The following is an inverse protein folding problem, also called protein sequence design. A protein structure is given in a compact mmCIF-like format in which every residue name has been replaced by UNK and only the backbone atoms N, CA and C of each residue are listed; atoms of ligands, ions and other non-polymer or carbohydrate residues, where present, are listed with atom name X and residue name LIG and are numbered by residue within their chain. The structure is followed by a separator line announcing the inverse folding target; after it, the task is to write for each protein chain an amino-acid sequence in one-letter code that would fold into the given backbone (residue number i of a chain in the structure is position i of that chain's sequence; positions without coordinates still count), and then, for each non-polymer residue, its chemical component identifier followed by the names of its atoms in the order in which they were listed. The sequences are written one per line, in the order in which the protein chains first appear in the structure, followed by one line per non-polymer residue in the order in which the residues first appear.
data_IF_934155752249
#
_entry.id   IF_934155752249
#
_cell.length_a   1.000
_cell.length_b   1.000
_cell.length_c   1.000
_cell.angle_alpha   90.00
_cell.angle_beta   90.00
_cell.angle_gamma   90.00
#
_symmetry.space_group_name_H-M   'P 1'
#
loop_
_entity.id
_entity.type
_entity.pdbx_description
1 polymer ?
2 non-polymer ?
3 water ?
#
# COMPACT_ATOMS: atom_id res chain seq x y z
N UNK A 5 10.80 4.15 21.13
CA UNK A 5 9.78 3.49 20.30
C UNK A 5 8.61 2.94 21.13
N UNK A 6 8.78 2.81 22.46
CA UNK A 6 7.73 2.31 23.33
C UNK A 6 6.90 3.48 23.83
N UNK A 7 5.57 3.38 23.71
CA UNK A 7 4.64 4.42 24.15
C UNK A 7 3.85 3.84 25.30
N UNK A 8 3.78 4.56 26.42
CA UNK A 8 3.02 4.10 27.57
C UNK A 8 1.49 4.33 27.39
N UNK A 9 0.59 3.49 27.95
CA UNK A 9 -0.86 3.72 27.77
C UNK A 9 -1.33 5.11 28.20
N UNK A 10 -0.68 5.72 29.21
CA UNK A 10 -1.04 7.05 29.70
C UNK A 10 -0.71 8.14 28.69
N UNK A 11 0.09 7.81 27.66
CA UNK A 11 0.51 8.78 26.64
C UNK A 11 -0.45 8.82 25.45
N UNK A 12 -1.52 8.01 25.50
CA UNK A 12 -2.48 7.94 24.42
C UNK A 12 -3.89 8.17 24.90
N UNK A 13 -4.70 8.84 24.07
CA UNK A 13 -6.13 8.98 24.36
C UNK A 13 -6.85 8.63 23.10
N UNK A 14 -7.96 7.91 23.23
CA UNK A 14 -8.81 7.53 22.13
C UNK A 14 -9.97 8.53 22.07
N UNK A 15 -10.19 9.09 20.89
CA UNK A 15 -11.25 10.08 20.69
C UNK A 15 -12.48 9.49 20.05
N UNK A 16 -12.28 8.79 18.92
CA UNK A 16 -13.36 8.19 18.15
C UNK A 16 -12.81 7.16 17.20
N UNK A 17 -13.65 6.30 16.71
CA UNK A 17 -13.22 5.32 15.77
C UNK A 17 -12.97 5.93 14.41
N UNK A 18 -11.96 5.43 13.70
CA UNK A 18 -11.72 5.76 12.30
C UNK A 18 -12.36 4.66 11.44
N UNK A 19 -12.03 3.40 11.72
CA UNK A 19 -12.61 2.30 10.98
C UNK A 19 -11.97 0.99 11.36
N UNK A 20 -12.51 -0.09 10.83
CA UNK A 20 -12.08 -1.44 11.14
C UNK A 20 -11.06 -1.94 10.14
N UNK A 21 -10.29 -2.91 10.63
CA UNK A 21 -9.33 -3.72 9.89
C UNK A 21 -9.67 -5.17 10.14
N UNK A 22 -9.09 -6.06 9.32
CA UNK A 22 -9.29 -7.50 9.43
C UNK A 22 -8.75 -7.97 10.78
N UNK A 23 -7.73 -7.26 11.32
CA UNK A 23 -7.10 -7.68 12.56
C UNK A 23 -7.23 -6.74 13.73
N UNK A 24 -7.96 -5.63 13.56
CA UNK A 24 -8.13 -4.71 14.65
C UNK A 24 -8.75 -3.39 14.24
N UNK A 25 -9.19 -2.68 15.23
CA UNK A 25 -9.85 -1.41 15.03
C UNK A 25 -8.84 -0.26 15.04
N UNK A 26 -9.09 0.78 14.22
CA UNK A 26 -8.27 1.97 14.17
C UNK A 26 -9.06 3.12 14.78
N UNK A 27 -8.45 3.84 15.72
CA UNK A 27 -9.02 4.99 16.39
C UNK A 27 -8.27 6.27 16.06
N UNK A 28 -8.97 7.37 16.11
CA UNK A 28 -8.37 8.69 16.10
C UNK A 28 -8.07 8.98 17.53
N UNK A 29 -6.87 9.47 17.82
CA UNK A 29 -6.56 9.84 19.19
C UNK A 29 -5.44 10.86 19.25
N UNK A 30 -5.01 11.12 20.48
CA UNK A 30 -3.88 12.03 20.70
C UNK A 30 -2.75 11.29 21.34
N UNK A 31 -1.53 11.74 21.03
CA UNK A 31 -0.30 11.19 21.62
C UNK A 31 0.35 12.36 22.37
N UNK A 32 0.55 12.17 23.68
CA UNK A 32 1.08 13.18 24.59
C UNK A 32 2.33 13.91 24.08
N UNK A 33 2.29 15.26 24.08
CA UNK A 33 3.36 16.19 23.65
C UNK A 33 3.78 16.02 22.21
N UNK A 34 2.97 15.31 21.42
CA UNK A 34 3.34 15.02 20.04
C UNK A 34 2.34 15.52 19.02
N UNK A 35 1.26 14.76 18.78
CA UNK A 35 0.27 15.13 17.78
C UNK A 35 -0.98 14.27 17.86
N UNK A 36 -1.93 14.57 16.98
CA UNK A 36 -3.07 13.72 16.73
C UNK A 36 -2.49 12.50 15.96
N UNK A 37 -3.03 11.31 16.25
CA UNK A 37 -2.54 10.05 15.69
C UNK A 37 -3.66 9.11 15.33
N UNK A 38 -3.32 8.07 14.54
CA UNK A 38 -4.21 6.93 14.34
C UNK A 38 -3.65 5.80 15.17
N UNK A 39 -4.51 5.14 15.95
CA UNK A 39 -4.09 4.07 16.85
C UNK A 39 -4.77 2.78 16.45
N UNK A 40 -4.00 1.76 16.11
CA UNK A 40 -4.53 0.46 15.78
C UNK A 40 -4.43 -0.47 16.99
N UNK A 41 -5.55 -1.09 17.41
CA UNK A 41 -5.50 -2.13 18.43
C UNK A 41 -5.47 -3.46 17.71
N UNK A 42 -4.54 -4.37 18.07
CA UNK A 42 -4.44 -5.62 17.32
C UNK A 42 -4.92 -6.77 18.18
N UNK A 43 -5.84 -7.57 17.65
CA UNK A 43 -6.31 -8.74 18.40
C UNK A 43 -5.19 -9.76 18.63
N UNK A 44 -5.22 -10.42 19.79
CA UNK A 44 -4.25 -11.46 20.15
C UNK A 44 -4.26 -12.55 19.08
N UNK A 45 -3.07 -13.00 18.70
CA UNK A 45 -2.94 -14.07 17.72
C UNK A 45 -2.85 -13.62 16.28
N UNK A 46 -3.17 -12.35 15.97
CA UNK A 46 -3.15 -11.91 14.59
C UNK A 46 -1.77 -11.60 14.07
N UNK A 47 -0.85 -11.23 14.99
CA UNK A 47 0.46 -10.74 14.61
C UNK A 47 1.53 -11.47 15.36
N UNK A 48 2.70 -11.63 14.74
CA UNK A 48 3.86 -12.16 15.44
C UNK A 48 4.41 -10.93 16.18
N UNK A 49 3.93 -10.73 17.40
CA UNK A 49 4.25 -9.53 18.17
C UNK A 49 5.75 -9.38 18.48
N UNK A 50 6.40 -10.47 18.88
CA UNK A 50 7.84 -10.43 19.13
C UNK A 50 8.63 -10.06 17.88
N UNK A 51 8.27 -10.62 16.71
CA UNK A 51 8.99 -10.26 15.46
C UNK A 51 8.81 -8.76 15.20
N UNK A 52 7.59 -8.26 15.42
CA UNK A 52 7.33 -6.86 15.14
C UNK A 52 8.11 -5.96 16.07
N UNK A 53 8.11 -6.28 17.35
CA UNK A 53 8.81 -5.47 18.35
C UNK A 53 10.31 -5.41 18.05
N UNK A 54 10.90 -6.52 17.55
CA UNK A 54 12.31 -6.58 17.13
C UNK A 54 12.59 -5.64 15.98
N UNK A 55 11.62 -5.48 15.08
CA UNK A 55 11.78 -4.71 13.84
C UNK A 55 11.25 -3.25 13.95
N UNK A 56 10.56 -2.90 15.06
CA UNK A 56 9.94 -1.56 15.18
C UNK A 56 10.88 -0.39 14.99
N UNK A 57 12.00 -0.39 15.71
CA UNK A 57 12.99 0.70 15.60
C UNK A 57 13.50 0.84 14.16
N UNK A 58 13.70 -0.29 13.46
CA UNK A 58 14.16 -0.33 12.06
C UNK A 58 13.13 0.32 11.14
N UNK A 59 11.85 -0.06 11.26
CA UNK A 59 10.78 0.49 10.46
C UNK A 59 10.62 1.97 10.67
N UNK A 60 10.79 2.40 11.94
CA UNK A 60 10.61 3.81 12.29
C UNK A 60 11.64 4.71 11.62
N UNK A 61 12.81 4.14 11.27
CA UNK A 61 13.86 4.90 10.59
C UNK A 61 13.54 5.12 9.11
N UNK A 62 12.57 4.39 8.55
CA UNK A 62 12.17 4.58 7.13
C UNK A 62 11.24 5.78 7.07
N UNK A 63 11.85 6.93 7.18
CA UNK A 63 11.17 8.20 7.31
C UNK A 63 11.27 8.91 5.99
N UNK A 64 10.14 9.09 5.35
CA UNK A 64 10.09 9.79 4.07
C UNK A 64 8.73 10.47 4.01
N UNK A 65 8.65 11.68 3.45
CA UNK A 65 7.36 12.39 3.43
C UNK A 65 6.22 11.67 2.70
N UNK A 66 6.54 10.67 1.86
CA UNK A 66 5.52 9.93 1.14
C UNK A 66 5.25 8.55 1.74
N UNK A 67 5.73 8.34 2.99
CA UNK A 67 5.46 7.08 3.70
C UNK A 67 4.71 7.42 4.98
N UNK A 68 3.63 6.68 5.26
CA UNK A 68 2.92 6.86 6.54
C UNK A 68 3.82 6.34 7.65
N UNK A 69 4.15 7.21 8.60
CA UNK A 69 5.08 6.87 9.65
C UNK A 69 4.51 6.05 10.80
N UNK A 70 5.30 5.11 11.29
CA UNK A 70 5.04 4.38 12.52
C UNK A 70 5.69 5.26 13.63
N UNK A 71 4.91 5.64 14.63
CA UNK A 71 5.42 6.47 15.71
C UNK A 71 5.83 5.66 16.94
N UNK A 72 5.24 4.49 17.12
CA UNK A 72 5.59 3.68 18.27
C UNK A 72 4.59 2.60 18.59
N UNK A 73 4.84 1.89 19.68
CA UNK A 73 4.08 0.71 20.05
C UNK A 73 3.73 0.79 21.52
N UNK A 74 2.46 0.56 21.84
CA UNK A 74 2.01 0.53 23.22
C UNK A 74 1.78 -0.95 23.53
N UNK A 75 2.68 -1.55 24.32
CA UNK A 75 2.70 -3.00 24.56
C UNK A 75 2.53 -3.43 26.00
N UNK A 76 2.18 -2.50 26.91
CA UNK A 76 2.03 -2.82 28.33
C UNK A 76 0.97 -3.89 28.60
N UNK A 77 -0.15 -3.80 27.91
CA UNK A 77 -1.23 -4.76 28.08
C UNK A 77 -1.83 -5.15 26.75
N UNK A 78 -2.39 -6.36 26.66
CA UNK A 78 -3.07 -6.86 25.49
C UNK A 78 -4.45 -6.16 25.44
N UNK A 79 -4.95 -5.66 24.29
CA UNK A 79 -4.33 -5.74 22.96
C UNK A 79 -3.24 -4.71 22.81
N UNK A 80 -2.19 -5.08 22.12
CA UNK A 80 -1.14 -4.10 21.84
C UNK A 80 -1.64 -3.07 20.83
N UNK A 81 -1.10 -1.85 20.89
CA UNK A 81 -1.48 -0.76 19.99
C UNK A 81 -0.29 -0.35 19.17
N UNK A 82 -0.55 -0.04 17.90
CA UNK A 82 0.45 0.56 17.05
C UNK A 82 -0.02 1.98 16.77
N UNK A 83 0.90 2.95 16.82
CA UNK A 83 0.57 4.36 16.70
C UNK A 83 1.17 4.91 15.41
N UNK A 84 0.32 5.52 14.58
CA UNK A 84 0.74 6.02 13.27
C UNK A 84 0.38 7.46 13.06
N UNK A 85 1.10 8.06 12.11
CA UNK A 85 0.79 9.36 11.57
C UNK A 85 -0.67 9.35 11.08
N UNK A 86 -1.46 10.35 11.48
CA UNK A 86 -2.87 10.44 11.10
C UNK A 86 -3.00 10.99 9.69
N UNK A 87 -3.76 10.28 8.83
CA UNK A 87 -3.95 10.71 7.44
C UNK A 87 -5.38 11.15 7.30
N UNK A 88 -5.57 12.45 7.26
CA UNK A 88 -6.90 13.07 7.36
C UNK A 88 -7.97 12.66 6.36
N UNK A 89 -7.57 12.32 5.15
CA UNK A 89 -8.57 11.99 4.16
C UNK A 89 -8.72 10.50 3.88
N UNK A 90 -8.05 9.65 4.65
CA UNK A 90 -8.23 8.22 4.57
C UNK A 90 -7.70 7.50 3.36
N UNK A 91 -8.21 6.28 3.11
CA UNK A 91 -7.75 5.41 2.03
C UNK A 91 -8.00 5.98 0.67
N UNK A 92 -7.01 5.80 -0.22
CA UNK A 92 -7.12 6.31 -1.58
C UNK A 92 -8.23 5.61 -2.37
N UNK A 93 -8.46 4.32 -2.10
CA UNK A 93 -9.52 3.58 -2.79
C UNK A 93 -10.88 4.27 -2.61
N UNK A 94 -11.26 4.57 -1.35
CA UNK A 94 -12.53 5.24 -1.11
C UNK A 94 -12.49 6.67 -1.57
N UNK A 95 -11.32 7.34 -1.47
CA UNK A 95 -11.20 8.75 -1.87
C UNK A 95 -11.51 8.92 -3.37
N UNK A 96 -11.03 7.97 -4.18
CA UNK A 96 -11.28 7.99 -5.62
C UNK A 96 -12.74 7.62 -5.92
N UNK A 97 -13.23 6.54 -5.29
CA UNK A 97 -14.59 6.03 -5.57
C UNK A 97 -15.67 7.02 -5.23
N UNK A 98 -15.49 7.78 -4.16
CA UNK A 98 -16.52 8.71 -3.72
C UNK A 98 -16.44 10.03 -4.49
N UNK A 99 -15.39 10.21 -5.32
CA UNK A 99 -15.20 11.47 -6.03
C UNK A 99 -14.97 11.26 -7.51
N UNK A 100 -15.54 10.20 -8.04
CA UNK A 100 -15.47 9.93 -9.46
C UNK A 100 -16.03 11.14 -10.21
N UNK A 101 -15.36 11.52 -11.29
CA UNK A 101 -15.76 12.62 -12.15
C UNK A 101 -15.11 13.94 -11.78
N UNK A 102 -14.39 14.00 -10.64
CA UNK A 102 -13.76 15.24 -10.20
C UNK A 102 -12.36 15.47 -10.71
N UNK A 103 -11.54 14.41 -10.72
CA UNK A 103 -10.12 14.63 -10.98
C UNK A 103 -9.66 14.57 -12.41
N UNK A 104 -8.84 15.55 -12.78
CA UNK A 104 -8.18 15.61 -14.07
C UNK A 104 -7.06 14.56 -14.12
N UNK A 105 -6.70 14.10 -15.33
CA UNK A 105 -5.62 13.12 -15.46
C UNK A 105 -4.32 13.63 -14.82
N UNK A 106 -4.06 14.94 -14.84
CA UNK A 106 -2.84 15.49 -14.21
C UNK A 106 -2.84 15.22 -12.70
N UNK A 107 -4.02 15.32 -12.05
CA UNK A 107 -4.13 15.07 -10.63
C UNK A 107 -3.95 13.57 -10.34
N UNK A 108 -4.59 12.70 -11.16
CA UNK A 108 -4.47 11.25 -10.98
C UNK A 108 -3.00 10.82 -11.18
N UNK A 109 -2.33 11.41 -12.20
CA UNK A 109 -0.91 11.12 -12.40
C UNK A 109 -0.10 11.61 -11.18
N UNK A 110 -0.44 12.77 -10.63
CA UNK A 110 0.26 13.26 -9.44
C UNK A 110 0.13 12.33 -8.24
N UNK A 111 -1.01 11.65 -8.10
CA UNK A 111 -1.24 10.69 -7.03
C UNK A 111 -0.27 9.51 -7.24
N UNK A 112 -0.19 9.03 -8.50
CA UNK A 112 0.73 7.94 -8.84
C UNK A 112 2.17 8.35 -8.59
N UNK A 113 2.51 9.62 -8.85
CA UNK A 113 3.89 10.11 -8.62
C UNK A 113 4.23 10.16 -7.13
N UNK A 114 3.27 10.48 -6.26
CA UNK A 114 3.53 10.50 -4.83
C UNK A 114 3.85 9.10 -4.37
N UNK A 115 3.06 8.11 -4.81
CA UNK A 115 3.27 6.72 -4.45
C UNK A 115 4.63 6.24 -4.99
N UNK A 116 4.92 6.58 -6.24
CA UNK A 116 6.17 6.15 -6.86
C UNK A 116 7.39 6.70 -6.11
N UNK A 117 7.29 7.94 -5.61
CA UNK A 117 8.40 8.55 -4.87
C UNK A 117 8.63 7.81 -3.55
N UNK A 118 7.56 7.47 -2.84
CA UNK A 118 7.70 6.69 -1.62
C UNK A 118 8.27 5.30 -1.92
N UNK A 119 7.83 4.68 -3.02
CA UNK A 119 8.33 3.37 -3.38
C UNK A 119 9.77 3.43 -3.84
N UNK A 120 10.20 4.52 -4.50
CA UNK A 120 11.60 4.65 -4.92
C UNK A 120 12.48 4.74 -3.68
N UNK A 121 11.99 5.39 -2.62
CA UNK A 121 12.76 5.47 -1.38
C UNK A 121 12.87 4.08 -0.77
N UNK A 122 11.76 3.32 -0.73
CA UNK A 122 11.86 1.96 -0.18
C UNK A 122 12.79 1.07 -1.01
N UNK A 123 12.71 1.16 -2.33
CA UNK A 123 13.55 0.37 -3.22
C UNK A 123 15.04 0.69 -2.95
N UNK A 124 15.37 1.97 -2.79
CA UNK A 124 16.78 2.35 -2.49
C UNK A 124 17.23 1.80 -1.14
N UNK A 125 16.30 1.71 -0.19
CA UNK A 125 16.58 1.20 1.16
C UNK A 125 16.52 -0.33 1.20
N UNK A 126 16.24 -0.99 0.05
CA UNK A 126 16.10 -2.45 -0.07
C UNK A 126 14.99 -3.00 0.79
N UNK A 127 13.88 -2.28 0.84
CA UNK A 127 12.72 -2.67 1.62
C UNK A 127 11.61 -2.97 0.61
N UNK A 128 11.01 -4.16 0.77
CA UNK A 128 9.92 -4.58 -0.10
C UNK A 128 8.60 -4.32 0.59
N UNK A 129 7.64 -3.69 -0.12
CA UNK A 129 6.33 -3.43 0.45
C UNK A 129 5.57 -4.74 0.69
N UNK A 130 5.39 -5.54 -0.41
CA UNK A 130 4.73 -6.86 -0.46
C UNK A 130 3.24 -6.83 -0.69
N UNK A 131 2.58 -5.70 -0.37
CA UNK A 131 1.13 -5.66 -0.54
C UNK A 131 0.69 -4.24 -0.94
N UNK A 132 1.33 -3.68 -1.97
CA UNK A 132 0.97 -2.34 -2.40
C UNK A 132 -0.37 -2.36 -3.16
N UNK A 133 -1.29 -1.46 -2.80
CA UNK A 133 -2.61 -1.38 -3.44
C UNK A 133 -3.20 -0.04 -3.05
N UNK A 134 -4.27 0.40 -3.75
CA UNK A 134 -4.87 1.69 -3.40
C UNK A 134 -5.41 1.66 -1.98
N UNK A 135 -5.87 0.48 -1.50
CA UNK A 135 -6.43 0.39 -0.14
C UNK A 135 -5.41 0.75 0.95
N UNK A 136 -4.10 0.61 0.67
CA UNK A 136 -3.20 1.04 1.73
C UNK A 136 -2.41 2.29 1.43
N UNK A 137 -2.82 3.00 0.40
CA UNK A 137 -2.32 4.34 0.15
C UNK A 137 -3.30 5.28 0.84
N UNK A 138 -2.77 6.24 1.57
CA UNK A 138 -3.61 7.13 2.35
C UNK A 138 -3.43 8.57 1.91
N UNK A 139 -4.49 9.38 2.05
CA UNK A 139 -4.54 10.75 1.58
C UNK A 139 -4.41 11.71 2.74
N UNK A 140 -3.46 12.61 2.63
CA UNK A 140 -3.18 13.58 3.68
C UNK A 140 -3.39 15.02 3.29
N UNK A 141 -2.60 15.89 3.92
CA UNK A 141 -2.67 17.33 3.69
C UNK A 141 -2.29 17.73 2.27
N UNK A 142 -3.04 18.69 1.67
CA UNK A 142 -2.83 19.18 0.29
C UNK A 142 -2.96 18.04 -0.74
N UNK A 143 -3.78 17.01 -0.39
CA UNK A 143 -4.07 15.85 -1.26
C UNK A 143 -2.83 14.98 -1.55
N UNK A 144 -1.86 15.00 -0.64
CA UNK A 144 -0.67 14.16 -0.79
C UNK A 144 -1.07 12.72 -0.57
N UNK A 145 -0.48 11.82 -1.35
CA UNK A 145 -0.70 10.40 -1.14
C UNK A 145 0.54 9.84 -0.49
N UNK A 146 0.32 9.00 0.53
CA UNK A 146 1.43 8.33 1.18
C UNK A 146 1.19 6.84 1.20
N UNK A 147 2.27 6.08 1.13
CA UNK A 147 2.19 4.62 1.15
C UNK A 147 2.23 4.15 2.62
N UNK A 148 1.35 3.22 2.97
CA UNK A 148 1.36 2.62 4.31
C UNK A 148 1.52 1.13 4.22
N UNK A 149 1.86 0.53 5.36
CA UNK A 149 1.85 -0.92 5.53
C UNK A 149 2.94 -1.65 4.82
N UNK A 150 3.99 -0.92 4.39
CA UNK A 150 5.14 -1.60 3.80
C UNK A 150 5.72 -2.62 4.79
N UNK A 151 5.93 -3.83 4.31
CA UNK A 151 6.52 -4.95 5.05
C UNK A 151 5.61 -5.59 6.08
N UNK A 152 4.39 -5.08 6.29
CA UNK A 152 3.55 -5.58 7.38
C UNK A 152 3.09 -7.00 7.21
N UNK A 153 2.98 -7.53 5.97
CA UNK A 153 2.54 -8.92 5.81
C UNK A 153 3.55 -9.91 6.42
N UNK A 154 4.81 -9.47 6.71
CA UNK A 154 5.81 -10.33 7.35
C UNK A 154 5.34 -10.75 8.74
N UNK A 155 4.41 -10.01 9.36
CA UNK A 155 4.02 -10.29 10.73
C UNK A 155 2.62 -10.88 10.85
N UNK A 156 1.88 -11.04 9.74
CA UNK A 156 0.52 -11.58 9.79
C UNK A 156 0.57 -13.09 10.03
N UNK A 157 -0.19 -13.60 11.02
CA UNK A 157 -0.20 -15.03 11.35
C UNK A 157 -1.31 -15.85 10.69
N UNK A 158 -2.23 -15.20 10.01
CA UNK A 158 -3.30 -15.92 9.32
C UNK A 158 -2.80 -16.34 7.93
N UNK A 159 -2.55 -17.65 7.77
CA UNK A 159 -2.03 -18.22 6.51
C UNK A 159 -2.96 -17.99 5.31
N UNK A 160 -4.25 -17.70 5.55
CA UNK A 160 -5.16 -17.38 4.43
C UNK A 160 -4.78 -16.09 3.74
N UNK A 161 -4.03 -15.22 4.43
CA UNK A 161 -3.59 -13.94 3.86
C UNK A 161 -2.21 -14.00 3.28
N UNK A 162 -1.32 -14.84 3.84
CA UNK A 162 0.10 -14.87 3.50
C UNK A 162 0.51 -15.93 2.52
N UNK A 163 -0.20 -17.06 2.50
CA UNK A 163 0.09 -18.14 1.56
C UNK A 163 -0.41 -17.74 0.20
N UNK A 164 0.43 -17.95 -0.85
CA UNK A 164 0.07 -17.62 -2.23
C UNK A 164 -1.23 -18.29 -2.71
N UNK A 165 -1.64 -19.39 -2.04
CA UNK A 165 -2.88 -20.14 -2.31
C UNK A 165 -3.99 -19.85 -1.28
N UNK A 166 -3.73 -18.95 -0.31
CA UNK A 166 -4.71 -18.57 0.69
C UNK A 166 -5.88 -17.82 0.08
N UNK A 167 -7.08 -17.98 0.68
CA UNK A 167 -8.31 -17.35 0.18
C UNK A 167 -8.31 -15.83 0.27
N UNK A 168 -7.47 -15.26 1.15
CA UNK A 168 -7.42 -13.82 1.32
C UNK A 168 -6.14 -13.23 0.73
N UNK A 169 -5.35 -14.04 -0.01
CA UNK A 169 -4.09 -13.56 -0.60
C UNK A 169 -4.40 -12.52 -1.71
N UNK A 170 -3.65 -11.41 -1.75
CA UNK A 170 -3.92 -10.35 -2.75
C UNK A 170 -3.42 -10.71 -4.15
N UNK A 171 -3.98 -11.79 -4.72
CA UNK A 171 -3.56 -12.29 -6.03
C UNK A 171 -3.73 -11.20 -7.09
N UNK A 172 -4.77 -10.36 -6.99
CA UNK A 172 -5.01 -9.34 -8.03
C UNK A 172 -3.92 -8.28 -8.17
N UNK A 173 -3.05 -8.15 -7.15
CA UNK A 173 -1.96 -7.18 -7.21
C UNK A 173 -0.61 -7.88 -7.32
N UNK A 174 -0.63 -9.22 -7.43
CA UNK A 174 0.60 -10.00 -7.38
C UNK A 174 1.21 -10.28 -8.72
N UNK A 175 2.53 -10.16 -8.80
CA UNK A 175 3.22 -10.57 -9.99
C UNK A 175 3.19 -12.09 -10.08
N UNK A 176 3.45 -12.68 -11.26
CA UNK A 176 3.43 -14.15 -11.36
C UNK A 176 4.41 -14.83 -10.42
N UNK A 177 5.61 -14.27 -10.21
CA UNK A 177 6.55 -14.95 -9.32
C UNK A 177 6.11 -14.87 -7.86
N UNK A 178 5.26 -13.87 -7.51
CA UNK A 178 4.71 -13.80 -6.15
C UNK A 178 3.53 -14.79 -6.03
N UNK A 179 2.57 -14.79 -7.02
CA UNK A 179 1.48 -15.74 -6.86
C UNK A 179 1.90 -17.20 -7.01
N UNK A 180 3.04 -17.41 -7.66
CA UNK A 180 3.54 -18.77 -7.84
C UNK A 180 4.46 -19.20 -6.72
N UNK A 181 5.41 -18.32 -6.31
CA UNK A 181 6.48 -18.71 -5.40
C UNK A 181 6.69 -17.82 -4.19
N UNK A 182 5.84 -16.78 -4.05
CA UNK A 182 6.07 -15.79 -2.99
C UNK A 182 7.47 -15.18 -3.15
N UNK A 183 7.93 -15.02 -4.40
CA UNK A 183 9.24 -14.46 -4.68
C UNK A 183 9.16 -12.92 -4.72
N UNK A 184 9.17 -12.32 -3.53
CA UNK A 184 9.06 -10.86 -3.38
C UNK A 184 10.32 -10.15 -3.74
N UNK A 185 10.18 -8.96 -4.34
CA UNK A 185 11.31 -8.11 -4.68
C UNK A 185 10.79 -6.72 -4.97
N UNK A 186 11.68 -5.73 -5.17
CA UNK A 186 11.13 -4.44 -5.56
C UNK A 186 10.43 -4.57 -6.94
N UNK A 187 10.86 -5.51 -7.79
CA UNK A 187 10.23 -5.70 -9.08
C UNK A 187 8.83 -6.31 -8.95
N UNK A 188 8.57 -7.11 -7.88
CA UNK A 188 7.20 -7.55 -7.67
C UNK A 188 6.34 -6.37 -7.17
N UNK A 189 6.95 -5.46 -6.38
CA UNK A 189 6.23 -4.25 -5.98
C UNK A 189 5.91 -3.40 -7.20
N UNK A 190 6.81 -3.39 -8.23
CA UNK A 190 6.51 -2.62 -9.45
C UNK A 190 5.24 -3.17 -10.12
N UNK A 191 5.08 -4.50 -10.17
CA UNK A 191 3.86 -5.07 -10.75
C UNK A 191 2.64 -4.54 -9.99
N UNK A 192 2.70 -4.60 -8.64
CA UNK A 192 1.59 -4.08 -7.82
C UNK A 192 1.35 -2.59 -8.08
N UNK A 193 2.44 -1.81 -8.28
CA UNK A 193 2.30 -0.39 -8.58
C UNK A 193 1.56 -0.17 -9.92
N UNK A 194 1.76 -1.07 -10.90
CA UNK A 194 1.03 -0.95 -12.16
C UNK A 194 -0.47 -1.15 -11.92
N UNK A 195 -0.82 -2.13 -11.06
CA UNK A 195 -2.25 -2.34 -10.71
C UNK A 195 -2.78 -1.10 -9.97
N UNK A 196 -1.97 -0.55 -9.04
CA UNK A 196 -2.36 0.65 -8.31
C UNK A 196 -2.62 1.79 -9.33
N UNK A 197 -1.73 1.96 -10.34
CA UNK A 197 -1.97 3.00 -11.34
C UNK A 197 -3.31 2.79 -12.02
N UNK A 198 -3.66 1.51 -12.33
CA UNK A 198 -4.94 1.22 -12.92
C UNK A 198 -6.09 1.58 -11.98
N UNK A 199 -5.94 1.31 -10.67
CA UNK A 199 -6.98 1.67 -9.72
C UNK A 199 -7.16 3.19 -9.69
N UNK A 200 -6.04 3.94 -9.77
CA UNK A 200 -6.13 5.39 -9.73
C UNK A 200 -6.78 5.96 -10.99
N UNK A 201 -6.27 5.55 -12.17
CA UNK A 201 -6.81 6.09 -13.40
C UNK A 201 -8.25 5.66 -13.69
N UNK A 202 -8.68 4.51 -13.12
CA UNK A 202 -10.06 4.07 -13.25
C UNK A 202 -10.94 4.72 -12.18
N UNK A 203 -10.37 5.62 -11.33
CA UNK A 203 -11.13 6.28 -10.27
C UNK A 203 -11.72 5.26 -9.29
N UNK A 204 -10.86 4.32 -8.90
CA UNK A 204 -11.20 3.36 -7.85
C UNK A 204 -12.00 2.13 -8.25
N UNK A 205 -11.97 1.71 -9.53
CA UNK A 205 -12.61 0.46 -9.87
C UNK A 205 -11.79 -0.70 -9.28
N UNK A 206 -12.44 -1.86 -9.12
CA UNK A 206 -11.79 -3.04 -8.58
C UNK A 206 -11.18 -3.83 -9.74
N UNK A 207 -9.88 -4.13 -9.70
CA UNK A 207 -9.28 -4.88 -10.83
C UNK A 207 -9.78 -6.31 -10.93
N UNK A 208 -10.02 -6.78 -12.15
CA UNK A 208 -10.49 -8.16 -12.41
C UNK A 208 -11.72 -8.48 -11.53
N UNK A 209 -12.70 -7.53 -11.40
CA UNK A 209 -13.84 -7.67 -10.50
C UNK A 209 -14.67 -8.95 -10.62
N UNK A 210 -14.83 -9.47 -11.84
CA UNK A 210 -15.63 -10.67 -12.08
C UNK A 210 -14.81 -11.93 -12.31
N UNK A 211 -13.58 -11.93 -11.80
CA UNK A 211 -12.71 -13.10 -11.88
C UNK A 211 -12.35 -13.58 -10.50
N UNK A 212 -12.33 -14.90 -10.34
CA UNK A 212 -11.86 -15.48 -9.09
C UNK A 212 -10.31 -15.40 -9.06
N UNK A 213 -9.71 -15.64 -7.88
CA UNK A 213 -8.23 -15.62 -7.80
C UNK A 213 -7.61 -16.67 -8.73
N UNK A 214 -8.22 -17.89 -8.80
CA UNK A 214 -7.70 -18.89 -9.72
C UNK A 214 -7.80 -18.46 -11.17
N UNK A 215 -8.90 -17.76 -11.54
CA UNK A 215 -9.04 -17.28 -12.91
C UNK A 215 -8.00 -16.17 -13.20
N UNK A 216 -7.74 -15.27 -12.24
CA UNK A 216 -6.70 -14.24 -12.48
C UNK A 216 -5.33 -14.90 -12.75
N UNK A 217 -4.95 -15.94 -11.98
CA UNK A 217 -3.66 -16.63 -12.19
C UNK A 217 -3.58 -17.15 -13.63
N UNK A 218 -4.64 -17.85 -14.10
CA UNK A 218 -4.65 -18.42 -15.44
C UNK A 218 -4.63 -17.31 -16.49
N UNK A 219 -5.46 -16.27 -16.32
CA UNK A 219 -5.56 -15.16 -17.26
C UNK A 219 -4.19 -14.47 -17.39
N UNK A 220 -3.59 -14.09 -16.24
CA UNK A 220 -2.28 -13.41 -16.30
C UNK A 220 -1.21 -14.28 -16.97
N UNK A 221 -1.19 -15.58 -16.61
CA UNK A 221 -0.23 -16.52 -17.13
C UNK A 221 -0.33 -16.75 -18.61
N UNK A 222 -1.52 -16.45 -19.20
CA UNK A 222 -1.80 -16.61 -20.61
C UNK A 222 -1.81 -15.27 -21.35
N UNK A 223 -1.34 -14.22 -20.68
CA UNK A 223 -1.12 -12.91 -21.31
C UNK A 223 -2.17 -11.84 -21.17
N UNK A 224 -3.28 -12.12 -20.45
CA UNK A 224 -4.34 -11.14 -20.24
C UNK A 224 -3.80 -10.02 -19.38
N UNK A 225 -4.20 -8.79 -19.70
CA UNK A 225 -3.84 -7.64 -18.89
C UNK A 225 -5.06 -6.74 -18.75
N UNK A 226 -5.10 -5.95 -17.67
CA UNK A 226 -6.18 -4.99 -17.45
C UNK A 226 -6.29 -4.03 -18.61
N UNK A 227 -7.54 -3.68 -18.98
CA UNK A 227 -7.83 -2.76 -20.09
C UNK A 227 -7.41 -1.32 -19.72
N UNK A 228 -7.29 -0.44 -20.72
CA UNK A 228 -6.92 0.93 -20.48
C UNK A 228 -8.08 1.73 -19.90
N UNK A 229 -7.91 2.38 -18.73
CA UNK A 229 -8.98 3.23 -18.20
C UNK A 229 -9.17 4.44 -19.12
N UNK A 230 -10.40 4.93 -19.23
CA UNK A 230 -10.74 6.06 -20.10
C UNK A 230 -9.83 7.28 -19.84
N UNK A 231 -9.51 7.54 -18.56
CA UNK A 231 -8.73 8.72 -18.20
C UNK A 231 -7.24 8.57 -18.38
N UNK A 232 -6.74 7.35 -18.68
CA UNK A 232 -5.33 7.12 -18.90
C UNK A 232 -4.97 7.35 -20.36
N UNK A 233 -3.93 8.17 -20.62
CA UNK A 233 -3.45 8.36 -21.99
C UNK A 233 -2.80 7.05 -22.47
N UNK A 234 -2.52 6.95 -23.78
CA UNK A 234 -1.83 5.77 -24.27
C UNK A 234 -0.42 5.66 -23.65
N UNK A 235 0.26 6.79 -23.37
CA UNK A 235 1.59 6.76 -22.75
C UNK A 235 1.51 6.25 -21.31
N UNK A 236 0.48 6.69 -20.56
CA UNK A 236 0.32 6.17 -19.19
C UNK A 236 0.06 4.67 -19.22
N UNK A 237 -0.78 4.22 -20.14
CA UNK A 237 -1.11 2.80 -20.26
C UNK A 237 0.12 2.00 -20.69
N UNK A 238 1.00 2.58 -21.51
CA UNK A 238 2.24 1.88 -21.89
C UNK A 238 3.05 1.62 -20.61
N UNK A 239 3.16 2.63 -19.72
CA UNK A 239 3.92 2.46 -18.48
C UNK A 239 3.27 1.38 -17.60
N UNK A 240 1.93 1.36 -17.48
CA UNK A 240 1.25 0.31 -16.72
C UNK A 240 1.66 -1.06 -17.25
N UNK A 241 1.67 -1.21 -18.60
CA UNK A 241 2.01 -2.48 -19.20
C UNK A 241 3.46 -2.87 -18.96
N UNK A 242 4.35 -1.89 -18.84
CA UNK A 242 5.75 -2.20 -18.52
C UNK A 242 5.86 -2.80 -17.13
N UNK A 243 5.00 -2.31 -16.18
CA UNK A 243 4.99 -2.87 -14.82
C UNK A 243 4.51 -4.31 -14.82
N UNK A 244 3.70 -4.70 -15.82
CA UNK A 244 3.10 -6.03 -15.91
C UNK A 244 3.81 -6.95 -16.85
N UNK A 245 5.11 -6.70 -17.07
CA UNK A 245 5.88 -7.65 -17.87
C UNK A 245 6.11 -8.92 -17.07
N UNK A 246 5.99 -10.07 -17.74
CA UNK A 246 6.10 -11.33 -17.04
C UNK A 246 7.41 -11.55 -16.30
N UNK A 247 8.54 -11.15 -16.92
CA UNK A 247 9.85 -11.31 -16.32
C UNK A 247 10.15 -10.10 -15.41
N UNK A 248 10.47 -10.27 -14.12
CA UNK A 248 10.78 -9.09 -13.27
C UNK A 248 11.92 -8.23 -13.82
N UNK A 249 12.89 -8.88 -14.46
CA UNK A 249 14.05 -8.17 -15.01
C UNK A 249 13.67 -7.15 -16.07
N UNK A 250 12.56 -7.37 -16.78
CA UNK A 250 12.10 -6.49 -17.86
C UNK A 250 11.25 -5.35 -17.33
N UNK A 251 10.85 -5.40 -16.06
CA UNK A 251 10.09 -4.32 -15.47
C UNK A 251 11.01 -3.17 -15.09
N UNK A 252 10.54 -1.92 -15.21
CA UNK A 252 11.36 -0.81 -14.74
C UNK A 252 11.51 -0.79 -13.22
N UNK A 253 12.65 -0.32 -12.74
CA UNK A 253 12.83 -0.03 -11.32
C UNK A 253 11.98 1.19 -10.97
N UNK A 254 11.62 1.36 -9.67
CA UNK A 254 10.90 2.57 -9.27
C UNK A 254 11.69 3.85 -9.59
N UNK A 255 13.03 3.78 -9.54
CA UNK A 255 13.82 4.96 -9.86
C UNK A 255 13.62 5.37 -11.35
N UNK A 256 13.42 4.38 -12.23
CA UNK A 256 13.16 4.63 -13.64
C UNK A 256 11.71 5.10 -13.85
N UNK A 257 10.76 4.45 -13.18
CA UNK A 257 9.36 4.89 -13.28
C UNK A 257 9.21 6.34 -12.81
N UNK A 258 9.91 6.70 -11.72
CA UNK A 258 9.75 8.05 -11.17
C UNK A 258 10.20 9.08 -12.20
N UNK A 259 11.30 8.80 -12.94
CA UNK A 259 11.71 9.73 -13.99
C UNK A 259 10.71 9.75 -15.16
N UNK A 260 10.21 8.55 -15.56
CA UNK A 260 9.32 8.50 -16.72
C UNK A 260 7.99 9.19 -16.42
N UNK A 261 7.42 8.91 -15.23
CA UNK A 261 6.14 9.55 -14.88
C UNK A 261 6.33 11.03 -14.66
N UNK A 262 7.48 11.46 -14.04
CA UNK A 262 7.70 12.89 -13.78
C UNK A 262 7.83 13.63 -15.08
N UNK A 263 8.50 13.02 -16.09
CA UNK A 263 8.67 13.63 -17.39
C UNK A 263 7.34 13.95 -18.02
N UNK A 264 6.35 13.00 -17.94
CA UNK A 264 4.98 13.24 -18.42
C UNK A 264 4.31 14.37 -17.59
N UNK A 265 4.36 14.28 -16.25
CA UNK A 265 3.75 15.29 -15.36
C UNK A 265 4.32 16.70 -15.46
N UNK A 266 5.63 16.79 -15.71
CA UNK A 266 6.34 18.08 -15.77
C UNK A 266 6.36 18.67 -17.18
N UNK A 267 5.93 17.89 -18.20
CA UNK A 267 5.88 18.35 -19.58
C UNK A 267 4.63 19.20 -19.82
X LIG B 1 -1.10 -4.98 9.61
X LIG B 1 -1.17 -3.10 11.61
X LIG B 1 -1.18 -3.64 9.29
X LIG B 1 -6.04 7.49 8.97
X LIG B 1 -1.04 -5.39 10.93
X LIG B 1 -9.75 1.89 8.13
X LIG B 1 -8.48 2.39 8.83
X LIG B 1 -3.27 1.73 9.79
X LIG B 1 -2.17 -0.39 10.44
X LIG B 1 -6.13 5.29 8.81
X LIG B 1 -9.90 4.01 5.45
X LIG B 1 -1.67 -7.38 12.39
X LIG B 1 -0.90 2.71 8.74
X LIG B 1 -2.06 3.46 8.68
X LIG B 1 -0.92 1.45 9.30
X LIG B 1 -1.08 -4.45 11.93
X LIG B 1 -4.79 5.15 9.15
X LIG B 1 -3.26 3.00 9.22
X LIG B 1 -2.11 0.97 9.84
X LIG B 1 -1.22 -2.70 10.29
X LIG B 1 -4.51 3.74 9.09
X LIG B 1 -4.10 6.33 9.43
X LIG B 1 -9.53 1.80 6.62
X LIG B 1 -7.82 3.53 6.65
X LIG B 1 -7.93 3.66 8.17
X LIG B 1 -10.81 2.91 3.42
X LIG B 1 0.50 -7.36 11.14
X LIG B 1 -11.13 3.44 4.80
X LIG B 1 -0.95 -6.89 11.16
X LIG B 1 -6.82 6.42 8.73
X LIG B 1 -4.75 7.51 9.33
X LIG B 1 -5.63 3.07 8.79
X LIG B 1 -6.60 4.01 8.65
X LIG B 1 -9.09 3.09 6.11
X LIG B 1 -2.75 6.33 9.78
X LIG B 1 -1.29 -1.31 9.93
X LIG B 1 -2.98 -0.66 11.32
X LIG B 1 -9.68 5.22 5.36
#
# INVERSE_FOLDING_TARGET
GSGKWVIDPSELTFVQEIGSGQFGLVHLGYWLNKDKVAIKTIREGAMSEEDFIEEAEVMMKLSHPKLVQLYGVCLEQAPICLVFEFMEHGCLSDYLRTQRGLFAAETLLGMCLDVCEGMAYLEEACVIHRDLAARNCLVGENQVIKVSDFGMTRFVLDDQYTSSTGTKFPVKWASPEVFSFSRYSSKSDVWSFGVLMWEVFSEGKIPYENRSNSEVVEDISTGFRLYKPRLASTHVYQIMNHCWRERPEDRPAFSRLLRQLAEIAESGL
13L C4 C7 C6 C9 C13 C20 C21 C8 C18 C16 C19 C26 C1 C2 C3 C5 C10 C11 C12 C14 C15 C17 C22 C23 C24 C25 C27 C28 C29 N30 N31 N32 N33 N34 N35 N36 O37 O38
#
